data_IF_339001968753
#
_entry.id   IF_339001968753
#
_cell.length_a   1.000
_cell.length_b   1.000
_cell.length_c   1.000
_cell.angle_alpha   90.00
_cell.angle_beta   90.00
_cell.angle_gamma   90.00
#
_symmetry.space_group_name_H-M   'P 1'
#
loop_
_entity.id
_entity.type
_entity.pdbx_description
1 polymer ?
#
# COMPACT_ATOMS: atom_id res chain seq x y z
N UNK A 1 9.96 -12.61 -20.88
CA UNK A 1 9.29 -13.06 -19.26
C UNK A 1 8.07 -13.17 -19.19
N UNK A 2 7.73 -14.84 -18.97
CA UNK A 2 6.22 -14.71 -18.44
C UNK A 2 6.18 -14.11 -17.25
N UNK A 3 4.63 -13.36 -17.40
CA UNK A 3 4.10 -12.52 -16.08
C UNK A 3 4.32 -13.03 -14.59
N UNK A 4 4.02 -14.93 -14.72
CA UNK A 4 3.90 -16.04 -13.59
C UNK A 4 5.34 -15.69 -13.29
N UNK A 5 5.92 -15.91 -14.31
CA UNK A 5 7.92 -16.25 -13.82
C UNK A 5 8.29 -14.83 -13.65
N UNK A 6 8.04 -13.96 -13.76
CA UNK A 6 8.37 -13.03 -12.77
C UNK A 6 7.65 -12.39 -11.56
N UNK A 7 6.25 -12.49 -11.44
CA UNK A 7 6.03 -12.55 -10.36
C UNK A 7 6.37 -13.41 -8.97
N UNK A 8 7.20 -14.88 -9.59
CA UNK A 8 7.50 -16.09 -8.67
C UNK A 8 8.92 -15.51 -8.48
N UNK A 9 9.34 -15.09 -9.38
CA UNK A 9 10.91 -14.00 -9.15
C UNK A 9 11.30 -13.13 -8.07
N UNK A 10 10.11 -12.20 -7.88
CA UNK A 10 10.05 -11.21 -7.41
C UNK A 10 9.36 -10.99 -6.19
N UNK A 11 9.12 -12.28 -5.73
CA UNK A 11 7.98 -12.39 -5.00
C UNK A 11 8.07 -11.89 -3.22
N UNK A 12 9.62 -12.45 -2.98
CA UNK A 12 10.12 -12.05 -1.87
C UNK A 12 9.89 -10.51 -1.80
N UNK A 13 10.46 -9.33 -2.52
CA UNK A 13 10.58 -8.14 -2.95
C UNK A 13 8.92 -7.46 -2.96
N UNK A 14 7.87 -8.43 -3.48
CA UNK A 14 6.72 -8.13 -3.74
C UNK A 14 6.16 -8.18 -2.09
N UNK A 15 6.19 -8.86 -1.18
CA UNK A 15 6.23 -9.07 -0.48
C UNK A 15 6.60 -8.27 0.94
N UNK A 16 7.77 -7.77 1.08
CA UNK A 16 8.71 -6.90 1.75
C UNK A 16 8.05 -5.52 0.96
N UNK A 17 8.13 -5.29 0.26
CA UNK A 17 6.83 -3.97 -0.58
C UNK A 17 5.72 -3.67 0.26
N UNK A 18 4.86 -4.87 0.26
CA UNK A 18 3.92 -4.73 1.24
C UNK A 18 4.14 -4.53 2.49
N UNK A 19 4.86 -5.46 3.18
CA UNK A 19 4.95 -5.45 4.14
C UNK A 19 5.02 -3.34 5.06
N UNK A 20 6.16 -3.13 4.01
CA UNK A 20 6.60 -1.82 4.49
C UNK A 20 5.27 -0.76 4.74
N UNK A 21 4.05 -0.88 3.68
CA UNK A 21 2.76 -0.04 3.50
C UNK A 21 2.20 -0.38 5.34
N UNK A 22 2.07 -1.94 5.44
CA UNK A 22 1.19 -2.41 6.39
C UNK A 22 2.17 -1.42 7.95
N UNK A 23 3.34 -1.50 8.17
CA UNK A 23 3.65 -1.12 9.40
C UNK A 23 3.42 0.76 9.50
N UNK A 24 3.17 1.10 8.40
CA UNK A 24 2.60 2.32 8.78
C UNK A 24 0.96 2.34 8.69
N UNK A 25 0.51 2.47 10.32
CA UNK A 25 -0.43 2.77 10.50
C UNK A 25 -1.25 3.73 10.28
N UNK A 26 -1.17 4.00 8.70
CA UNK A 26 -2.31 5.20 8.18
C UNK A 26 -4.01 5.02 8.66
N UNK A 27 -4.15 4.89 10.08
CA UNK A 27 -5.62 5.44 10.25
C UNK A 27 -6.38 6.51 9.99
N UNK A 28 -6.84 6.51 8.96
CA UNK A 28 -7.80 7.80 8.17
C UNK A 28 -8.64 8.48 9.10
N UNK A 29 -9.03 7.87 10.23
CA UNK A 29 -10.56 7.99 10.88
C UNK A 29 -9.61 8.83 12.31
N UNK A 30 -8.83 8.78 12.52
CA UNK A 30 -7.89 9.22 13.83
C UNK A 30 -7.13 10.31 13.79
N UNK A 31 -7.37 11.82 14.44
CA UNK A 31 -6.32 12.57 13.71
C UNK A 31 -5.16 12.57 14.35
N UNK A 32 -5.18 11.52 15.72
CA UNK A 32 -3.51 11.64 15.63
C UNK A 32 -2.74 10.42 15.07
N UNK A 33 -3.16 9.95 13.75
CA UNK A 33 -2.51 9.43 12.65
C UNK A 33 -2.51 9.93 11.75
N UNK A 34 -2.55 11.03 11.28
CA UNK A 34 -2.46 12.16 10.42
C UNK A 34 -0.98 12.28 9.58
N UNK A 35 -0.31 12.21 10.93
CA UNK A 35 1.60 11.82 10.17
C UNK A 35 1.53 10.63 9.50
N UNK A 36 0.59 10.10 9.78
CA UNK A 36 1.23 8.47 9.38
C UNK A 36 0.44 8.35 7.97
N UNK A 37 -0.61 9.27 7.95
CA UNK A 37 -1.12 9.04 6.30
C UNK A 37 -0.11 10.02 5.33
N UNK A 38 0.41 11.00 6.10
CA UNK A 38 1.02 11.42 5.16
C UNK A 38 2.46 10.62 4.58
N UNK A 39 2.57 9.95 5.71
CA UNK A 39 4.19 8.69 5.54
C UNK A 39 3.71 7.93 5.14
N UNK A 40 2.34 7.45 4.83
CA UNK A 40 1.75 6.34 4.13
C UNK A 40 1.89 6.61 2.41
N UNK A 41 1.39 7.82 2.42
CA UNK A 41 1.18 8.62 0.95
C UNK A 41 2.86 8.51 -0.16
N UNK A 42 3.15 9.04 1.04
CA UNK A 42 5.18 9.26 0.30
C UNK A 42 5.54 7.80 -0.10
N UNK A 43 5.66 6.78 0.99
CA UNK A 43 6.11 5.01 1.19
C UNK A 43 5.12 4.74 -0.52
N UNK A 44 3.91 5.44 -0.38
CA UNK A 44 3.14 5.13 -1.90
C UNK A 44 4.27 5.46 -3.30
N UNK A 45 4.18 7.16 -3.41
CA UNK A 45 4.75 7.72 -4.23
C UNK A 45 6.30 6.81 -4.63
N UNK A 46 7.25 6.48 -3.61
CA UNK A 46 8.15 5.90 -3.75
C UNK A 46 8.12 4.68 -4.23
N UNK A 47 7.40 3.83 -4.13
CA UNK A 47 6.91 2.50 -5.05
C UNK A 47 6.62 2.47 -6.28
N UNK A 48 5.48 3.65 -6.03
CA UNK A 48 5.31 4.01 -7.79
C UNK A 48 6.53 4.14 -8.25
N UNK A 49 7.09 5.38 -8.04
CA UNK A 49 8.72 5.63 -8.86
C UNK A 49 9.41 4.57 -9.00
N UNK A 50 9.44 3.52 -8.40
CA UNK A 50 10.40 2.38 -8.57
C UNK A 50 9.88 1.05 -9.52
N UNK A 51 8.73 1.39 -9.51
CA UNK A 51 7.89 0.09 -10.26
C UNK A 51 7.98 0.93 -11.60
N UNK A 52 8.60 2.28 -11.95
CA UNK A 52 8.76 2.83 -13.29
C UNK A 52 7.40 3.95 -13.63
N UNK A 53 7.06 4.22 -12.74
CA UNK A 53 5.67 5.46 -13.00
C UNK A 53 6.98 6.41 -13.80
N UNK A 54 6.83 7.19 -14.39
CA UNK A 54 6.80 8.31 -15.19
C UNK A 54 7.04 9.68 -14.22
N UNK A 55 5.99 9.42 -13.77
CA UNK A 55 5.58 10.78 -12.58
C UNK A 55 4.98 10.11 -11.42
N UNK A 56 5.06 10.35 -9.94
CA UNK A 56 4.11 10.19 -9.07
C UNK A 56 4.63 11.29 -8.29
N UNK A 57 3.10 11.88 -7.69
CA UNK A 57 3.24 13.15 -6.81
C UNK A 57 2.04 12.67 -5.87
N UNK A 58 2.04 13.52 -4.20
CA UNK A 58 1.24 13.37 -3.40
C UNK A 58 0.86 14.72 -3.63
N UNK A 59 -0.67 14.81 -3.32
CA UNK A 59 -1.16 16.12 -3.65
C UNK A 59 -2.10 16.03 -2.14
N UNK A 60 -2.22 17.05 -1.87
CA UNK A 60 -2.60 17.95 -0.39
C UNK A 60 -4.26 18.02 -1.29
N UNK A 61 -5.44 17.35 0.20
CA UNK A 61 -6.42 17.87 -0.80
C UNK A 61 -7.75 18.03 0.99
N UNK A 62 -8.74 18.27 0.56
CA UNK A 62 -9.21 18.71 2.04
C UNK A 62 -9.00 17.92 3.41
N UNK A 63 -9.34 16.28 2.96
CA UNK A 63 -9.33 15.37 3.76
C UNK A 63 -7.33 14.63 3.53
N UNK A 64 -7.43 13.58 3.16
CA UNK A 64 -6.26 13.01 3.57
C UNK A 64 -5.48 12.94 2.14
N UNK A 65 -4.21 13.25 2.04
CA UNK A 65 -3.20 13.36 0.97
C UNK A 65 -3.72 12.30 -0.55
N UNK A 66 -3.65 12.91 -1.96
CA UNK A 66 -3.87 11.32 -2.72
C UNK A 66 -2.76 11.25 -3.36
N UNK A 67 -2.25 10.45 -3.54
CA UNK A 67 -1.17 9.63 -4.72
C UNK A 67 -1.81 9.60 -5.94
N UNK A 68 -1.13 10.41 -6.87
CA UNK A 68 -1.16 9.99 -8.59
C UNK A 68 -0.33 9.77 -9.20
N UNK A 69 0.05 9.06 -10.01
CA UNK A 69 0.93 8.57 -10.89
C UNK A 69 0.59 7.92 -12.15
N UNK A 70 1.47 8.27 -12.98
CA UNK A 70 1.45 7.71 -14.38
C UNK A 70 2.42 7.05 -14.69
N UNK A 71 2.25 6.49 -15.98
CA UNK A 71 2.87 5.39 -16.77
C UNK A 71 2.79 6.02 -18.10
N UNK A 72 3.14 6.59 -18.87
CA UNK A 72 2.86 6.74 -20.58
C UNK A 72 3.96 5.66 -21.59
N UNK A 73 3.04 5.05 -22.54
CA UNK A 73 3.60 3.88 -23.16
C UNK A 73 3.91 4.53 -24.37
N UNK A 74 2.45 4.75 -24.52
CA UNK A 74 2.61 5.32 -26.60
C UNK A 74 1.58 6.04 -26.44
N UNK A 75 0.77 6.96 -27.59
CA UNK A 75 0.19 7.88 -28.03
C UNK A 75 -1.27 6.80 -28.09
N UNK A 76 -0.51 5.55 -29.09
CA UNK A 76 -1.86 5.08 -29.37
C UNK A 76 -1.98 3.75 -28.60
N UNK A 77 -1.29 3.28 -27.17
CA UNK A 77 -1.84 2.20 -26.32
C UNK A 77 -2.97 3.34 -25.88
N UNK A 78 -3.99 1.99 -25.25
CA UNK A 78 -5.27 2.29 -24.47
C UNK A 78 -4.68 2.90 -22.83
N UNK A 79 -5.58 4.18 -22.57
CA UNK A 79 -5.19 3.94 -20.74
C UNK A 79 -5.74 3.42 -19.92
N UNK A 80 -5.27 2.54 -18.98
CA UNK A 80 -5.72 1.70 -17.79
C UNK A 80 -5.92 2.73 -16.52
N UNK A 81 -7.08 2.93 -15.97
CA UNK A 81 -7.37 3.22 -14.71
C UNK A 81 -7.13 2.78 -13.67
N UNK A 82 -6.55 2.95 -12.95
CA UNK A 82 -6.26 1.91 -11.26
C UNK A 82 -6.39 2.78 -10.15
N UNK A 83 -7.52 2.39 -9.56
CA UNK A 83 -7.75 2.99 -8.29
C UNK A 83 -7.76 2.33 -7.25
N UNK A 84 -7.08 2.41 -6.05
CA UNK A 84 -6.91 1.74 -4.89
C UNK A 84 -6.95 2.75 -3.57
N UNK A 85 -7.33 2.44 -2.68
CA UNK A 85 -7.18 3.36 -1.28
C UNK A 85 -6.15 2.21 -0.34
N UNK A 86 -5.57 3.67 0.90
CA UNK A 86 -3.83 2.88 1.56
C UNK A 86 -4.68 3.48 2.78
N UNK A 87 -5.79 3.81 2.91
CA UNK A 87 -6.12 3.94 4.76
C UNK A 87 -6.27 2.57 4.44
N UNK A 88 -6.59 2.75 6.52
CA UNK A 88 -7.02 1.66 6.99
C UNK A 88 -7.84 1.99 8.21
N UNK A 89 -8.94 1.08 8.63
CA UNK A 89 -9.57 1.64 10.28
C UNK A 89 -8.87 1.37 11.59
N UNK A 90 -9.18 1.64 12.21
CA UNK A 90 -8.78 1.73 13.69
C UNK A 90 -8.45 -0.18 14.10
N UNK A 91 -7.31 -0.60 14.62
CA UNK A 91 -7.56 -1.81 15.23
C UNK A 91 -8.28 -2.14 16.33
N UNK A 92 -8.84 -1.64 16.96
CA UNK A 92 -9.89 -1.77 18.21
C UNK A 92 -10.77 -2.92 17.48
N UNK A 93 -10.98 -3.86 19.02
CA UNK A 93 -10.23 -4.11 20.58
C UNK A 93 -8.85 -4.61 19.93
N UNK A 94 -7.61 -4.05 20.44
CA UNK A 94 -6.17 -5.08 20.04
C UNK A 94 -6.15 -5.93 20.69
N UNK A 95 -7.05 -6.38 21.69
CA UNK A 95 -6.89 -8.22 22.10
C UNK A 95 -7.16 -9.20 21.47
N UNK A 96 -7.97 -8.83 20.69
CA UNK A 96 -8.54 -9.83 19.81
C UNK A 96 -7.38 -10.27 18.28
N UNK A 97 -6.14 -10.04 18.29
CA UNK A 97 -5.72 -9.96 17.41
C UNK A 97 -4.61 -11.12 17.87
N UNK A 98 -4.34 -11.79 16.50
CA UNK A 98 -2.91 -12.73 17.16
C UNK A 98 -1.84 -12.29 16.99
N UNK A 99 -1.32 -11.19 16.25
CA UNK A 99 -0.16 -10.74 16.37
C UNK A 99 -0.84 -8.90 16.16
N UNK A 100 0.42 -8.42 16.58
CA UNK A 100 0.21 -6.91 16.25
C UNK A 100 -0.28 -6.52 15.12
N UNK A 101 -1.51 -5.78 15.01
CA UNK A 101 -2.38 -5.31 13.55
C UNK A 101 -1.07 -4.83 13.04
N UNK A 102 -0.06 -3.82 13.12
CA UNK A 102 0.67 -2.99 12.07
C UNK A 102 1.80 -4.12 12.05
N UNK A 103 1.87 -5.14 12.66
CA UNK A 103 3.49 -6.39 12.73
C UNK A 103 2.69 -7.24 11.67
N UNK A 104 3.22 -7.39 9.92
CA UNK A 104 2.21 -8.36 9.21
C UNK A 104 3.43 -9.43 9.43
N UNK A 105 2.64 -10.62 9.39
CA UNK A 105 3.29 -11.79 9.23
C UNK A 105 2.53 -12.87 8.52
N UNK A 106 3.05 -13.73 8.06
CA UNK A 106 3.02 -14.84 7.47
C UNK A 106 2.53 -16.31 8.24
N UNK A 107 1.23 -16.47 8.24
CA UNK A 107 0.99 -18.05 8.48
C UNK A 107 0.13 -19.07 7.88
N UNK A 108 0.61 -20.13 7.82
CA UNK A 108 0.20 -21.13 7.20
C UNK A 108 0.28 -20.64 5.75
N UNK A 109 1.30 -20.18 4.90
CA UNK A 109 1.43 -19.59 3.63
C UNK A 109 0.20 -18.36 3.41
N UNK A 110 -0.30 -18.11 4.36
CA UNK A 110 -1.26 -16.75 4.29
C UNK A 110 -0.77 -15.56 4.59
N UNK A 111 -0.98 -14.11 4.13
CA UNK A 111 -0.65 -13.38 5.15
C UNK A 111 -1.77 -12.45 6.25
N UNK A 112 -1.70 -12.96 7.07
CA UNK A 112 -2.58 -12.60 8.52
C UNK A 112 -2.56 -11.38 9.22
N UNK A 113 -1.89 -10.24 8.52
CA UNK A 113 -1.82 -8.98 9.43
C UNK A 113 -2.88 -8.25 8.89
N UNK A 114 -3.63 -8.38 7.96
CA UNK A 114 -4.12 -7.70 7.44
C UNK A 114 -4.80 -6.26 8.41
N UNK A 115 -4.75 -4.94 8.45
CA UNK A 115 -5.32 -4.11 8.71
C UNK A 115 -6.77 -3.60 8.17
N UNK A 116 -7.33 -4.72 7.17
CA UNK A 116 -8.47 -4.34 6.82
C UNK A 116 -9.46 -5.48 7.30
N UNK A 117 -8.73 -6.69 7.86
CA UNK A 117 -10.00 -7.59 8.28
C UNK A 117 -9.08 -8.46 8.93
N UNK A 118 -9.61 -8.69 10.24
CA UNK A 118 -8.37 -9.92 10.73
C UNK A 118 -8.83 -11.46 10.70
N UNK A 119 -9.68 -11.58 9.30
CA UNK A 119 -9.85 -13.01 9.27
C UNK A 119 -8.60 -13.45 8.61
#
# INVERSE_FOLDING_TARGET
MEIKQYIKENEARFMEELFSLIRIPSISALPEHKDDMLACALRWKELLLAAGADEAIVMPSQGNPLVFAQKHVSNDAPTLLIYAHYDVMPAEPLGLWKSQPFEPEIRDGQDRKSTRLNS
#
